data_IF_976347086763
#
_entry.id   IF_976347086763
#
_cell.length_a   1.000
_cell.length_b   1.000
_cell.length_c   1.000
_cell.angle_alpha   90.00
_cell.angle_beta   90.00
_cell.angle_gamma   90.00
#
_symmetry.space_group_name_H-M   'P 1'
#
loop_
_entity.id
_entity.type
_entity.pdbx_description
1 polymer ?
#
# COMPACT_ATOMS: atom_id res chain seq x y z
N UNK A 1 26.27 13.34 -12.61
CA UNK A 1 25.15 12.18 -12.67
C UNK A 1 24.79 11.85 -11.11
N UNK A 2 23.32 12.33 -10.99
CA UNK A 2 22.72 11.39 -10.43
C UNK A 2 23.06 9.99 -9.98
N UNK A 3 23.68 9.18 -9.60
CA UNK A 3 23.48 7.76 -9.28
C UNK A 3 22.16 7.44 -8.11
N UNK A 4 21.52 6.61 -8.97
CA UNK A 4 19.87 6.40 -8.98
C UNK A 4 20.22 5.68 -7.42
N UNK A 5 19.27 5.80 -6.03
CA UNK A 5 19.10 5.12 -5.38
C UNK A 5 18.66 4.05 -5.07
N UNK A 6 20.23 2.84 -4.18
CA UNK A 6 19.19 1.73 -4.02
C UNK A 6 17.77 1.78 -3.41
N UNK A 7 17.10 0.79 -3.78
CA UNK A 7 15.99 0.54 -2.86
C UNK A 7 16.09 0.61 -1.06
N UNK A 8 16.62 0.60 -0.39
CA UNK A 8 16.64 0.65 1.32
C UNK A 8 17.28 2.15 1.07
N UNK A 9 17.87 2.89 0.26
CA UNK A 9 17.96 4.55 0.43
C UNK A 9 17.08 5.32 0.26
N UNK A 10 15.90 5.02 -1.22
CA UNK A 10 14.74 5.53 -1.37
C UNK A 10 13.82 5.25 -0.43
N UNK A 11 13.75 4.24 0.61
CA UNK A 11 12.75 4.02 1.34
C UNK A 11 13.17 4.93 2.58
N UNK A 12 14.51 4.97 3.38
CA UNK A 12 14.96 5.83 3.96
C UNK A 12 14.82 7.27 3.99
N UNK A 13 15.54 7.88 2.49
CA UNK A 13 14.63 8.84 2.14
C UNK A 13 12.87 9.16 2.12
N UNK A 14 12.43 8.67 1.61
CA UNK A 14 11.04 8.68 1.62
C UNK A 14 10.13 8.85 2.98
N UNK A 15 10.66 7.86 3.77
CA UNK A 15 10.42 7.85 5.23
C UNK A 15 10.74 9.47 5.90
N UNK A 16 12.01 9.48 5.55
CA UNK A 16 12.34 11.56 6.25
C UNK A 16 12.04 12.75 5.45
N UNK A 17 11.19 12.16 4.57
CA UNK A 17 11.02 13.25 3.90
C UNK A 17 9.10 13.18 4.42
N UNK A 18 8.38 11.81 4.70
CA UNK A 18 6.80 12.10 5.02
C UNK A 18 6.74 12.57 6.77
N UNK A 19 8.35 12.09 7.28
CA UNK A 19 7.94 12.48 8.73
C UNK A 19 8.16 14.10 8.79
N UNK A 20 9.05 14.76 7.91
CA UNK A 20 9.12 16.11 7.71
C UNK A 20 8.02 16.79 7.73
N UNK A 21 7.17 16.27 6.42
CA UNK A 21 6.52 17.12 6.03
C UNK A 21 5.23 16.92 6.50
N UNK A 22 4.66 15.53 7.08
CA UNK A 22 3.73 15.66 8.43
C UNK A 22 3.83 15.81 9.30
N UNK A 23 5.23 17.15 10.12
CA UNK A 23 5.27 17.31 11.73
C UNK A 23 4.16 17.92 12.06
N UNK A 24 3.55 17.81 13.05
CA UNK A 24 2.47 18.29 13.71
C UNK A 24 1.45 18.39 12.91
N UNK A 25 0.70 17.12 11.94
CA UNK A 25 -0.32 17.38 11.26
C UNK A 25 -0.81 16.03 11.86
N UNK A 26 -1.96 16.02 12.63
CA UNK A 26 -2.86 15.37 13.41
C UNK A 26 -3.98 15.24 12.77
N UNK A 27 -4.15 14.47 11.33
CA UNK A 27 -5.25 14.05 9.79
C UNK A 27 -4.74 13.01 9.68
N UNK A 28 -5.92 11.60 9.60
CA UNK A 28 -5.59 10.61 8.44
C UNK A 28 -5.76 10.63 7.18
N UNK A 29 -6.48 11.69 7.14
CA UNK A 29 -6.58 12.13 5.52
C UNK A 29 -5.68 12.57 4.44
N UNK A 30 -5.00 13.55 5.57
CA UNK A 30 -3.84 13.94 5.28
C UNK A 30 -2.84 13.16 4.74
N UNK A 31 -2.57 12.84 5.74
CA UNK A 31 -1.41 11.84 6.06
C UNK A 31 -1.37 10.66 4.97
N UNK A 32 -2.62 9.84 4.98
CA UNK A 32 -2.73 8.61 3.73
C UNK A 32 -2.75 9.08 2.45
N UNK A 33 -2.75 10.93 2.04
CA UNK A 33 -3.21 11.18 1.03
C UNK A 33 -1.57 11.70 0.17
N UNK A 34 -1.10 12.27 1.38
CA UNK A 34 0.66 12.85 1.04
C UNK A 34 1.60 11.41 1.20
N UNK A 35 1.00 10.15 1.89
CA UNK A 35 2.00 8.98 1.38
C UNK A 35 1.38 8.35 0.67
N UNK A 36 0.03 8.10 -0.15
CA UNK A 36 -0.42 7.31 -1.35
C UNK A 36 0.50 8.71 -2.43
N UNK A 37 0.31 9.78 -2.43
CA UNK A 37 1.15 10.32 -3.48
C UNK A 37 2.63 10.21 -3.52
N UNK A 38 3.54 10.19 -2.33
CA UNK A 38 4.93 10.30 -2.29
C UNK A 38 5.41 8.68 -3.16
N UNK A 39 4.85 7.60 -2.52
CA UNK A 39 4.79 6.40 -2.59
C UNK A 39 5.18 6.25 -4.22
N UNK A 40 3.65 6.57 -4.60
CA UNK A 40 3.23 6.92 -6.57
C UNK A 40 4.37 7.52 -7.04
N UNK A 41 4.54 8.57 -6.55
CA UNK A 41 5.33 9.43 -7.28
C UNK A 41 6.98 8.43 -7.14
N UNK A 42 7.40 8.14 -6.08
CA UNK A 42 9.17 7.83 -6.27
C UNK A 42 9.21 6.11 -6.14
N UNK A 43 8.57 5.66 -5.61
CA UNK A 43 8.92 3.80 -5.30
C UNK A 43 8.73 3.44 -7.18
N UNK A 44 9.96 3.26 -7.93
CA UNK A 44 9.82 3.22 -9.49
C UNK A 44 8.60 1.75 -9.49
N UNK A 45 8.12 2.04 -11.11
CA UNK A 45 7.02 0.97 -11.39
C UNK A 45 6.00 1.04 -10.56
N UNK A 46 5.42 1.68 -10.05
CA UNK A 46 4.44 1.65 -9.10
C UNK A 46 3.39 2.26 -9.71
N UNK A 47 1.55 1.85 -10.17
CA UNK A 47 0.90 1.93 -11.04
C UNK A 47 -0.05 2.21 -9.85
N UNK A 48 -0.25 1.69 -8.94
CA UNK A 48 -1.39 2.13 -8.09
C UNK A 48 -0.50 2.32 -6.56
N UNK A 49 -1.19 3.88 -6.00
CA UNK A 49 -0.64 3.73 -4.40
C UNK A 49 -2.16 4.25 -3.42
N UNK A 50 -2.69 2.93 -2.75
CA UNK A 50 -3.81 4.39 -1.99
C UNK A 50 -3.87 2.78 -0.58
N UNK A 51 -5.11 3.60 0.06
CA UNK A 51 -5.37 3.37 0.94
C UNK A 51 -7.18 2.77 1.04
N UNK A 52 -7.32 1.60 1.70
CA UNK A 52 -8.15 1.15 2.26
C UNK A 52 -9.01 1.29 3.54
N UNK A 53 -9.83 1.70 4.01
CA UNK A 53 -9.98 1.82 5.10
C UNK A 53 -11.32 0.61 5.80
N UNK A 54 -11.00 0.50 7.23
CA UNK A 54 -12.22 -0.57 7.61
C UNK A 54 -13.22 0.14 8.45
N UNK A 55 -14.28 0.02 7.62
CA UNK A 55 -15.71 0.92 7.50
C UNK A 55 -16.50 -0.16 8.51
N UNK A 56 -16.27 -1.50 8.76
CA UNK A 56 -17.24 -2.53 8.91
C UNK A 56 -16.64 -3.32 9.86
N UNK A 57 -17.21 -4.77 10.08
CA UNK A 57 -16.49 -6.13 10.88
C UNK A 57 -15.52 -6.76 9.71
N UNK A 58 -15.85 -6.36 8.41
CA UNK A 58 -15.13 -7.30 7.45
C UNK A 58 -15.56 -6.76 6.14
N UNK A 59 -15.11 -5.29 6.14
CA UNK A 59 -15.15 -4.79 5.05
C UNK A 59 -14.45 -3.10 4.97
N UNK A 60 -13.23 -3.04 3.90
CA UNK A 60 -12.49 -2.15 3.37
C UNK A 60 -13.25 -1.69 2.55
N UNK A 61 -13.34 0.24 2.82
CA UNK A 61 -13.88 1.41 1.54
C UNK A 61 -12.69 1.96 1.01
N UNK A 62 -12.51 2.56 -0.01
CA UNK A 62 -11.01 3.03 -0.36
C UNK A 62 -11.00 4.49 0.11
N UNK A 63 -10.14 5.07 0.47
CA UNK A 63 -9.39 6.05 0.95
C UNK A 63 -8.44 6.63 0.01
N UNK A 64 -8.36 7.66 -0.09
CA UNK A 64 -7.27 8.59 -0.70
C UNK A 64 -6.01 7.63 -1.38
N UNK A 65 -5.97 7.79 -3.22
CA UNK A 65 -5.35 7.27 -3.32
C UNK A 65 -4.94 7.89 -4.74
N UNK A 66 -3.74 7.58 -5.18
CA UNK A 66 -2.87 7.80 -6.45
C UNK A 66 -2.73 7.00 -7.77
N UNK A 67 -3.29 7.19 -8.66
CA UNK A 67 -3.13 6.23 -9.90
C UNK A 67 -4.60 5.80 -10.44
N UNK A 68 -4.90 4.79 -11.54
CA UNK A 68 -5.78 4.66 -12.04
C UNK A 68 -7.18 3.97 -11.11
N UNK A 69 -8.48 4.17 -11.57
CA UNK A 69 -9.85 3.81 -10.72
C UNK A 69 -9.51 2.50 -10.10
N UNK A 70 -9.48 2.45 -8.56
CA UNK A 70 -9.64 1.64 -7.46
C UNK A 70 -10.79 1.08 -7.49
N UNK A 71 -11.10 -0.17 -6.63
CA UNK A 71 -12.36 -0.88 -6.49
C UNK A 71 -13.02 0.43 -5.26
N UNK A 72 -13.98 0.46 -5.07
CA UNK A 72 -14.68 1.37 -4.11
C UNK A 72 -14.70 0.81 -2.62
N UNK A 73 -15.20 -0.78 -2.60
CA UNK A 73 -15.30 -1.38 -1.48
C UNK A 73 -14.76 -3.24 -1.40
N UNK A 74 -14.00 -3.57 -0.63
CA UNK A 74 -13.19 -4.78 -1.21
C UNK A 74 -13.73 -6.12 0.87
N UNK A 75 -14.71 -6.80 0.36
CA UNK A 75 -14.96 -7.80 1.76
C UNK A 75 -13.70 -8.17 2.39
N UNK A 76 -13.23 -8.34 3.41
CA UNK A 76 -11.84 -9.88 3.88
C UNK A 76 -12.03 -10.76 3.39
N UNK A 77 -12.93 -11.27 2.82
CA UNK A 77 -13.14 -12.54 2.08
C UNK A 77 -12.57 -12.90 0.64
N UNK A 78 -11.79 -11.53 0.10
CA UNK A 78 -11.15 -11.07 -1.23
C UNK A 78 -10.26 -10.86 -1.31
N UNK A 79 -9.49 -11.23 -2.40
CA UNK A 79 -8.22 -10.30 -2.96
C UNK A 79 -7.12 -10.17 -1.97
N UNK A 80 -6.39 -9.71 -2.88
CA UNK A 80 -4.99 -9.93 -1.68
C UNK A 80 -5.27 -8.52 -0.55
N UNK A 81 -5.87 -7.67 -0.82
CA UNK A 81 -6.54 -6.71 0.25
C UNK A 81 -7.31 -7.20 1.28
N UNK A 82 -8.20 -8.34 1.25
CA UNK A 82 -9.00 -8.93 1.74
C UNK A 82 -8.34 -10.20 2.83
N UNK A 83 -6.99 -10.75 2.29
CA UNK A 83 -5.98 -11.52 3.26
C UNK A 83 -5.24 -10.24 4.12
N UNK A 84 -4.74 -9.60 3.48
CA UNK A 84 -3.77 -8.75 4.44
C UNK A 84 -4.64 -8.28 5.91
N UNK A 85 -5.93 -8.05 5.62
CA UNK A 85 -6.82 -7.23 6.54
C UNK A 85 -7.02 -8.83 7.43
N UNK A 86 -7.15 -9.73 7.02
CA UNK A 86 -7.79 -11.14 7.80
C UNK A 86 -6.90 -11.24 8.55
N UNK A 87 -5.50 -11.46 7.96
CA UNK A 87 -4.13 -12.06 8.49
C UNK A 87 -3.61 -10.82 9.30
N UNK A 88 -3.85 -10.00 9.68
CA UNK A 88 -2.96 -9.03 9.84
C UNK A 88 -1.31 -8.84 9.81
N UNK A 89 -1.30 -9.08 8.14
CA UNK A 89 0.51 -9.45 8.34
C UNK A 89 0.26 -8.99 6.58
N UNK A 90 1.59 -8.33 6.08
CA UNK A 90 1.76 -7.70 4.70
C UNK A 90 1.77 -8.78 3.55
N UNK A 91 1.36 -8.71 2.91
CA UNK A 91 1.41 -9.48 1.22
C UNK A 91 2.13 -9.25 0.39
N UNK A 92 2.80 -9.76 0.23
CA UNK A 92 3.66 -9.97 -1.44
C UNK A 92 3.56 -10.50 -2.12
N UNK A 93 2.57 -10.37 -3.00
CA UNK A 93 2.39 -10.77 -4.54
C UNK A 93 3.14 -10.85 -5.60
N UNK A 94 4.19 -11.67 -6.32
CA UNK A 94 5.16 -11.04 -7.37
C UNK A 94 4.14 -11.82 -8.62
N UNK A 95 2.75 -12.42 -8.72
CA UNK A 95 2.12 -12.38 -9.92
C UNK A 95 0.34 -12.67 -9.11
N UNK A 96 -0.34 -11.42 -9.88
CA UNK A 96 -1.63 -11.09 -9.41
C UNK A 96 -2.39 -12.41 -9.17
N UNK A 97 -2.35 -13.12 -10.72
CA UNK A 97 -2.91 -13.93 -11.37
C UNK A 97 -2.57 -15.50 -10.83
N UNK A 98 -1.85 -15.54 -10.33
CA UNK A 98 -1.52 -16.47 -9.78
C UNK A 98 -2.10 -16.72 -7.86
N UNK A 99 -2.85 -15.58 -7.46
CA UNK A 99 -3.34 -15.29 -6.26
C UNK A 99 -4.39 -15.77 -6.42
N UNK A 100 -4.72 -16.58 -5.18
CA UNK A 100 -6.59 -17.62 -5.39
C UNK A 100 -7.32 -16.15 -4.89
N UNK A 101 -9.23 -15.77 -5.75
CA UNK A 101 -9.59 -14.84 -5.54
C UNK A 101 -9.10 -13.02 -5.63
N UNK A 102 -8.05 -12.86 -6.33
CA UNK A 102 -7.87 -11.83 -6.51
C UNK A 102 -8.93 -11.02 -7.43
N UNK A 103 -9.22 -9.77 -7.09
CA UNK A 103 -10.02 -8.98 -7.47
C UNK A 103 -9.10 -8.02 -8.52
N UNK A 104 -9.51 -8.10 -9.72
CA UNK A 104 -9.32 -7.01 -10.62
C UNK A 104 -9.53 -5.90 -10.94
N UNK A 105 -9.47 -4.70 -10.34
CA UNK A 105 -9.97 -3.45 -10.20
C UNK A 105 -9.42 -3.07 -11.45
N UNK A 106 -7.62 -3.04 -11.54
CA UNK A 106 -7.05 -2.40 -12.61
C UNK A 106 -6.56 -3.94 -13.66
N UNK A 107 -7.14 -4.26 -15.05
CA UNK A 107 -6.64 -5.31 -15.72
C UNK A 107 -5.13 -5.37 -15.64
N UNK A 108 -4.76 -4.35 -15.84
CA UNK A 108 -2.96 -4.36 -16.31
C UNK A 108 -2.57 -4.96 -15.16
N UNK A 109 -2.54 -4.44 -13.68
CA UNK A 109 -2.08 -4.92 -12.69
C UNK A 109 -1.40 -6.28 -12.79
N UNK A 110 0.05 -6.74 -12.48
CA UNK A 110 0.69 -7.43 -12.56
C UNK A 110 1.22 -8.20 -11.33
N UNK A 111 1.86 -7.67 -10.29
CA UNK A 111 2.31 -7.64 -9.03
C UNK A 111 1.42 -6.76 -7.96
N UNK A 112 1.69 -7.25 -6.85
CA UNK A 112 0.92 -5.93 -5.85
C UNK A 112 1.53 -6.35 -4.31
N UNK A 113 1.54 -5.43 -3.61
CA UNK A 113 2.11 -5.96 -2.35
C UNK A 113 0.84 -4.73 -1.22
N UNK A 114 0.39 -5.41 -0.18
CA UNK A 114 -0.23 -4.75 0.47
C UNK A 114 -0.09 -4.90 1.96
N UNK A 115 -0.02 -3.75 2.50
CA UNK A 115 0.71 -3.96 4.05
C UNK A 115 -0.42 -3.34 4.73
N UNK A 116 -1.14 -4.58 5.92
CA UNK A 116 -2.18 -3.80 7.20
C UNK A 116 -1.69 -2.75 8.15
N UNK A 117 -2.52 -1.78 8.40
CA UNK A 117 -2.32 -0.92 9.37
C UNK A 117 -2.49 -1.33 10.50
N UNK A 118 -2.68 -1.44 11.80
CA UNK A 118 -3.05 -1.87 13.21
C UNK A 118 -2.69 -0.41 13.80
N UNK A 119 -4.15 -0.50 14.66
CA UNK A 119 -4.44 0.83 15.67
C UNK A 119 -3.38 0.47 17.21
N UNK A 120 -3.48 1.44 17.57
CA UNK A 120 -2.94 1.07 19.34
C UNK A 120 -3.44 -0.31 19.98
N UNK A 121 -4.67 -0.58 19.64
CA UNK A 121 -5.11 -2.07 20.36
C UNK A 121 -5.04 -3.44 19.23
N UNK A 122 -4.06 -3.31 18.55
CA UNK A 122 -3.55 -4.73 17.51
C UNK A 122 -5.21 -4.50 16.80
N UNK A 123 -6.09 -3.76 16.46
CA UNK A 123 -7.33 -4.08 15.56
C UNK A 123 -6.73 -2.97 13.91
N UNK A 124 -7.44 -4.23 12.78
CA UNK A 124 -6.85 -3.27 11.43
C UNK A 124 -7.38 -1.99 11.83
N UNK A 125 -6.54 -0.85 11.28
CA UNK A 125 -7.80 0.18 10.92
C UNK A 125 -7.88 0.33 9.03
N UNK A 126 -6.63 -0.10 8.28
CA UNK A 126 -6.48 -0.14 7.33
C UNK A 126 -5.27 -0.93 6.48
N UNK A 127 -5.54 -1.07 4.89
CA UNK A 127 -4.30 -1.87 4.46
C UNK A 127 -3.89 -0.12 3.61
N UNK A 128 -2.44 -0.30 3.21
CA UNK A 128 -1.89 0.20 2.12
C UNK A 128 -1.84 -0.45 0.77
N UNK A 129 -2.49 -0.23 -0.20
CA UNK A 129 -2.13 -1.28 -1.64
C UNK A 129 -0.97 -0.84 -2.50
N UNK A 130 -0.13 -1.27 -2.86
CA UNK A 130 0.40 -0.67 -3.80
C UNK A 130 0.80 -1.86 -4.91
N UNK A 131 0.63 -1.69 -6.39
CA UNK A 131 0.48 -2.44 -7.63
C UNK A 131 0.96 -1.62 -8.42
N UNK A 132 1.71 -2.41 -9.49
CA UNK A 132 2.69 -2.16 -10.34
C UNK A 132 1.91 -3.39 -11.84
N UNK A 133 1.94 -2.66 -12.82
CA UNK A 133 1.79 -3.32 -14.29
C UNK A 133 2.93 -4.18 -14.32
N UNK A 134 3.94 -4.17 -13.92
CA UNK A 134 5.67 -4.90 -13.94
C UNK A 134 5.24 -6.32 -12.79
N UNK A 135 5.88 -7.75 -13.67
CA UNK A 135 5.18 -8.83 -12.65
C UNK A 135 6.83 -8.42 -11.47
N UNK A 136 6.62 -8.95 -10.41
CA UNK A 136 7.69 -9.44 -9.84
C UNK A 136 8.45 -7.88 -9.13
N UNK A 137 7.24 -6.74 -9.41
CA UNK A 137 8.09 -5.27 -9.15
C UNK A 137 8.34 -5.05 -8.24
N UNK A 138 8.35 -6.00 -6.69
CA UNK A 138 8.37 -5.90 -5.13
C UNK A 138 9.19 -7.02 -4.80
N UNK A 139 9.73 -6.49 -3.92
CA UNK A 139 10.27 -7.44 -2.87
C UNK A 139 10.67 -7.57 -1.36
N UNK A 140 11.13 -8.38 -0.58
CA UNK A 140 11.48 -8.12 0.72
C UNK A 140 11.88 -6.69 1.25
N UNK A 141 12.66 -5.85 0.50
CA UNK A 141 12.82 -5.13 0.69
C UNK A 141 11.89 -3.84 0.98
N UNK A 142 10.87 -3.70 -0.12
CA UNK A 142 9.56 -2.96 -0.26
C UNK A 142 8.92 -3.28 0.75
N UNK A 143 8.46 -4.23 0.72
CA UNK A 143 7.91 -5.20 2.22
C UNK A 143 8.07 -3.95 3.42
N UNK A 144 9.56 -4.07 3.83
CA UNK A 144 10.39 -3.39 5.24
C UNK A 144 9.39 -2.03 4.98
N UNK A 145 10.14 -1.31 3.89
CA UNK A 145 9.90 -0.02 3.43
C UNK A 145 8.66 0.44 3.85
N UNK A 146 7.85 0.12 3.35
CA UNK A 146 6.00 0.37 3.40
C UNK A 146 5.73 0.06 5.35
N UNK A 147 6.41 -0.92 5.56
CA UNK A 147 5.77 -1.31 6.79
C UNK A 147 6.41 -0.36 7.76
N UNK A 148 7.38 -0.04 7.63
CA UNK A 148 8.45 1.59 8.57
C UNK A 148 7.41 2.84 7.78
N UNK A 149 6.54 2.49 6.88
CA UNK A 149 5.69 4.25 6.38
C UNK A 149 4.85 4.17 7.40
N UNK A 150 3.98 2.85 7.04
CA UNK A 150 2.86 2.90 7.75
C UNK A 150 2.46 2.67 9.63
N UNK A 151 3.65 2.84 10.05
CA UNK A 151 3.71 2.71 11.33
C UNK A 151 3.80 4.01 12.43
#
# INVERSE_FOLDING_TARGET
>A
MNEALSRPELYDRLLADLEATLAGIDDDIAAMATVACLVFERVPGVSFAGFYRRVGPELLRVGPYQGPLGCLEIPFSRGVCGAAARERATQLVPDVHAFAGHIACDERARSEIVVPILDDGGELAAVLDVDSHLPANFDACDCEGLERIVR
#
